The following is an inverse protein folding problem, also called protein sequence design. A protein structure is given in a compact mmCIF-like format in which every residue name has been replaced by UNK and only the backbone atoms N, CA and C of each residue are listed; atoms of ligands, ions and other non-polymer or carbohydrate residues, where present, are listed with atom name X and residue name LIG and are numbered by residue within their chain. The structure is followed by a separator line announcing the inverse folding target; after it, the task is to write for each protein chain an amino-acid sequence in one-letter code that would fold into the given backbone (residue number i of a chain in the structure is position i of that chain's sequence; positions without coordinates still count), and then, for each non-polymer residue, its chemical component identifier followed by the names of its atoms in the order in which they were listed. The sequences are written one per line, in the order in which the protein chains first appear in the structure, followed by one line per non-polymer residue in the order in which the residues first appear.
data_IF_377696165610
#
_entry.id   IF_377696165610
#
_cell.length_a   1.000
_cell.length_b   1.000
_cell.length_c   1.000
_cell.angle_alpha   90.00
_cell.angle_beta   90.00
_cell.angle_gamma   90.00
#
_symmetry.space_group_name_H-M   'P 1'
#
loop_
_entity.id
_entity.type
_entity.pdbx_description
1 polymer ?
#
# COMPACT_ATOMS: atom_id res chain seq x y z
N UNK A 1 -1.70 -19.49 17.33
CA UNK A 1 -0.83 -18.85 16.81
C UNK A 1 0.01 -18.23 17.81
N UNK A 2 1.85 -18.29 17.69
CA UNK A 2 2.55 -17.39 18.73
C UNK A 2 2.46 -16.10 18.67
N UNK A 3 2.38 -15.42 17.15
CA UNK A 3 2.43 -13.91 17.22
C UNK A 3 1.24 -13.01 17.95
N UNK A 4 0.00 -13.63 17.61
CA UNK A 4 -1.10 -13.11 18.80
C UNK A 4 -0.90 -12.62 20.15
N UNK A 5 0.12 -13.49 21.00
CA UNK A 5 0.59 -13.11 22.11
C UNK A 5 1.83 -12.06 22.47
N UNK A 6 2.27 -11.70 21.06
CA UNK A 6 3.14 -10.04 21.51
C UNK A 6 1.96 -9.12 21.81
N UNK A 7 2.56 -8.37 22.74
CA UNK A 7 1.96 -7.17 23.45
C UNK A 7 1.73 -5.78 21.68
N UNK A 8 0.92 -5.43 21.51
CA UNK A 8 0.57 -4.69 20.25
C UNK A 8 0.43 -5.36 19.20
N UNK A 9 0.58 -6.28 19.04
CA UNK A 9 0.39 -6.99 17.70
C UNK A 9 -0.69 -7.21 16.70
N UNK A 10 -1.44 -7.69 18.25
CA UNK A 10 -3.17 -7.37 17.58
C UNK A 10 -3.94 -6.07 17.32
N UNK A 11 -3.72 -4.92 18.13
CA UNK A 11 -3.81 -3.58 17.63
C UNK A 11 -2.98 -3.26 16.02
N UNK A 12 -1.79 -3.75 16.34
CA UNK A 12 -1.15 -3.28 14.81
C UNK A 12 -1.87 -3.77 13.45
N UNK A 13 -2.22 -5.00 13.97
CA UNK A 13 -3.01 -5.81 12.81
C UNK A 13 -4.21 -5.13 12.22
N UNK A 14 -4.99 -4.77 13.21
CA UNK A 14 -6.12 -4.03 13.52
C UNK A 14 -5.80 -2.89 12.38
N UNK A 15 -4.78 -2.07 12.79
CA UNK A 15 -4.43 -1.02 12.44
C UNK A 15 -4.06 -0.94 11.09
N UNK A 16 -3.24 -1.88 10.35
CA UNK A 16 -2.74 -2.63 8.88
C UNK A 16 -3.87 -2.84 8.07
N UNK A 17 -4.89 -3.26 8.85
CA UNK A 17 -6.16 -3.97 7.73
C UNK A 17 -7.28 -2.52 7.31
N UNK A 18 -7.46 -1.69 8.64
CA UNK A 18 -8.09 -0.28 8.85
C UNK A 18 -7.67 0.56 7.89
N UNK A 19 -6.15 0.76 7.84
CA UNK A 19 -5.45 1.67 7.08
C UNK A 19 -5.64 1.69 5.53
N UNK A 20 -5.25 0.47 5.50
CA UNK A 20 -5.38 0.06 4.13
C UNK A 20 -7.03 0.41 3.30
N UNK A 21 -7.99 -0.15 4.01
CA UNK A 21 -9.26 0.19 4.10
C UNK A 21 -9.79 1.40 3.46
N UNK A 22 -9.16 2.84 4.47
CA UNK A 22 -9.78 3.71 4.52
C UNK A 22 -9.28 4.51 3.21
N UNK A 23 -7.54 4.24 3.21
CA UNK A 23 -6.73 4.74 1.96
C UNK A 23 -7.51 4.20 0.74
N UNK A 24 -8.05 3.23 0.61
CA UNK A 24 -8.64 2.61 -0.77
C UNK A 24 -10.06 2.70 -0.66
N UNK A 25 -11.01 2.72 0.25
CA UNK A 25 -11.99 3.64 0.39
C UNK A 25 -12.65 4.33 -0.39
N UNK A 26 -11.80 5.41 0.34
CA UNK A 26 -11.65 7.41 -0.19
C UNK A 26 -11.35 7.16 -1.76
N UNK A 27 -10.04 6.59 -2.43
CA UNK A 27 -9.45 6.18 -3.44
C UNK A 27 -10.85 5.92 -4.15
N UNK A 28 -11.52 4.86 -4.09
CA UNK A 28 -12.71 3.96 -5.32
C UNK A 28 -14.00 5.26 -4.81
N UNK A 29 -13.66 5.91 -4.12
CA UNK A 29 -15.68 6.71 -3.88
C UNK A 29 -15.42 7.78 -4.85
N UNK A 30 -14.03 8.01 -5.19
CA UNK A 30 -13.91 9.38 -6.03
C UNK A 30 -13.93 8.75 -7.23
N UNK A 31 -13.20 7.64 -7.54
CA UNK A 31 -13.30 6.90 -8.80
C UNK A 31 -14.40 6.37 -9.65
N UNK A 32 -15.45 6.08 -8.67
CA UNK A 32 -16.56 5.50 -8.92
C UNK A 32 -17.27 7.01 -9.51
N UNK A 33 -17.11 8.25 -9.23
CA UNK A 33 -17.63 9.10 -8.95
C UNK A 33 -17.28 9.88 -10.92
N UNK A 34 -15.89 9.90 -10.88
CA UNK A 34 -15.57 10.04 -11.82
C UNK A 34 -16.20 9.18 -13.17
N UNK A 35 -16.10 7.64 -12.98
CA UNK A 35 -17.18 6.43 -13.96
C UNK A 35 -18.27 7.17 -14.07
N UNK A 36 -19.01 7.88 -12.93
CA UNK A 36 -20.76 7.83 -13.25
C UNK A 36 -20.59 9.14 -13.80
N UNK A 37 -19.37 10.58 -13.63
CA UNK A 37 -19.64 11.66 -14.19
C UNK A 37 -19.24 12.54 -15.41
N UNK A 38 -18.29 11.16 -15.64
CA UNK A 38 -17.58 11.70 -16.87
C UNK A 38 -17.20 10.83 -18.05
N UNK A 39 -16.77 11.14 -18.86
CA UNK A 39 -16.60 10.27 -20.49
C UNK A 39 -15.73 10.69 -20.88
N UNK A 40 -14.69 9.76 -21.84
CA UNK A 40 -13.81 10.22 -23.09
C UNK A 40 -12.91 10.16 -22.26
N UNK A 41 -12.10 11.74 -22.98
CA UNK A 41 -10.67 12.04 -22.62
C UNK A 41 -10.62 12.73 -21.10
N UNK A 42 -11.35 13.21 -21.11
CA UNK A 42 -11.85 14.12 -19.36
C UNK A 42 -11.72 12.75 -18.33
N UNK A 43 -12.59 11.68 -18.46
CA UNK A 43 -12.48 10.37 -17.74
C UNK A 43 -10.76 9.89 -17.25
N UNK A 44 -10.18 9.60 -18.67
CA UNK A 44 -9.25 9.05 -18.50
C UNK A 44 -8.49 10.10 -18.47
N UNK A 45 -7.69 11.63 -17.92
CA UNK A 45 -6.93 12.24 -17.71
C UNK A 45 -7.65 12.55 -16.06
N UNK A 46 -8.37 12.70 -15.58
CA UNK A 46 -8.82 12.32 -14.23
C UNK A 46 -8.25 11.56 -13.16
N UNK A 47 -8.55 10.78 -14.20
CA UNK A 47 -8.27 9.13 -13.38
C UNK A 47 -7.04 9.15 -13.29
N UNK A 48 -6.01 9.19 -14.57
CA UNK A 48 -4.54 9.54 -14.29
C UNK A 48 -4.24 10.07 -13.20
N UNK A 49 -4.84 11.81 -13.28
CA UNK A 49 -4.64 12.41 -12.17
C UNK A 49 -4.64 11.95 -10.90
N UNK A 50 -5.84 11.14 -10.85
CA UNK A 50 -5.90 11.13 -8.67
C UNK A 50 -5.13 9.95 -8.66
N UNK A 51 -4.88 8.76 -9.38
CA UNK A 51 -3.48 7.97 -9.45
C UNK A 51 -2.17 8.59 -9.05
N UNK A 52 -1.72 9.92 -10.11
CA UNK A 52 -1.07 10.56 -9.62
C UNK A 52 -0.97 10.90 -8.02
N UNK A 53 -2.00 11.50 -7.95
CA UNK A 53 -2.09 12.21 -6.52
C UNK A 53 -2.02 11.24 -4.87
N UNK A 54 -2.01 10.30 -5.92
CA UNK A 54 -1.93 8.78 -4.53
C UNK A 54 -0.57 8.64 -4.64
N UNK A 55 0.77 8.87 -5.79
CA UNK A 55 1.95 8.26 -5.18
C UNK A 55 2.75 9.54 -5.60
N UNK A 56 2.37 10.62 -5.47
CA UNK A 56 3.08 12.10 -6.00
C UNK A 56 4.09 12.63 -4.19
N UNK A 57 2.96 12.22 -3.05
CA UNK A 57 3.40 12.36 -1.70
C UNK A 57 4.66 11.48 -1.11
N UNK A 58 4.30 10.03 -1.91
CA UNK A 58 5.45 9.51 -1.58
C UNK A 58 6.89 9.53 -2.17
N UNK A 59 7.08 10.26 -3.43
CA UNK A 59 8.12 10.73 -4.46
C UNK A 59 8.23 11.91 -3.40
N UNK A 60 7.79 12.65 -2.87
CA UNK A 60 8.27 14.12 -2.82
C UNK A 60 8.46 13.93 -1.16
N UNK A 61 7.75 13.53 -0.22
CA UNK A 61 7.64 13.65 1.47
C UNK A 61 8.97 11.98 1.63
N UNK A 62 9.35 11.92 0.59
CA UNK A 62 10.33 10.64 1.23
C UNK A 62 11.14 10.55 2.27
N UNK A 63 11.72 12.22 2.09
CA UNK A 63 13.05 12.49 3.03
C UNK A 63 12.55 13.00 4.24
N UNK A 64 11.68 14.23 3.73
CA UNK A 64 10.67 14.63 5.06
C UNK A 64 10.24 13.44 6.04
N UNK A 65 9.85 12.39 5.54
CA UNK A 65 9.16 10.63 6.10
C UNK A 65 9.98 10.31 7.04
N UNK A 66 11.04 10.09 6.07
CA UNK A 66 12.30 9.32 6.69
C UNK A 66 12.68 10.01 8.02
N UNK A 67 12.81 11.84 7.76
CA UNK A 67 13.61 12.10 8.85
C UNK A 67 12.66 12.10 10.28
N UNK A 68 11.73 12.38 10.19
CA UNK A 68 10.36 12.26 11.17
C UNK A 68 10.40 10.97 11.77
N UNK A 69 10.91 9.78 10.91
CA UNK A 69 10.78 8.03 11.65
C UNK A 69 12.05 8.08 12.03
N UNK A 70 13.12 8.81 11.93
CA UNK A 70 14.47 8.50 12.80
C UNK A 70 14.59 9.47 13.57
N UNK A 71 13.73 10.77 13.74
CA UNK A 71 13.45 11.38 14.82
C UNK A 71 12.66 11.21 15.82
N UNK A 72 11.38 10.78 15.91
CA UNK A 72 10.27 10.65 16.71
C UNK A 72 10.39 8.99 17.01
N UNK A 73 9.52 8.46 17.72
CA UNK A 73 8.87 7.56 18.43
C UNK A 73 8.28 6.66 17.45
N UNK A 74 8.63 5.96 16.53
CA UNK A 74 7.75 5.13 15.59
C UNK A 74 6.10 5.17 16.00
N UNK A 75 5.93 4.46 17.63
CA UNK A 75 4.40 4.11 18.42
C UNK A 75 3.90 6.10 18.25
N UNK A 76 4.62 6.97 18.08
CA UNK A 76 3.84 8.71 18.16
C UNK A 76 3.80 8.74 16.68
N UNK A 77 4.69 8.53 15.87
CA UNK A 77 4.35 8.79 14.66
C UNK A 77 3.32 7.98 14.19
N UNK A 78 2.93 6.82 14.53
CA UNK A 78 1.42 5.84 14.13
C UNK A 78 0.61 6.80 14.80
N UNK A 79 0.12 6.90 16.27
CA UNK A 79 -0.47 7.79 16.97
C UNK A 79 -1.12 9.04 16.23
N UNK A 80 0.16 9.67 15.73
CA UNK A 80 -0.15 11.16 15.25
C UNK A 80 -0.55 11.23 13.72
N UNK A 81 -0.11 10.30 13.38
CA UNK A 81 -0.72 10.20 11.61
C UNK A 81 -2.60 9.41 11.88
N UNK A 82 -2.77 8.77 12.68
CA UNK A 82 -4.00 7.88 12.70
C UNK A 82 -4.95 9.12 13.80
N UNK A 83 -4.56 9.94 13.92
CA UNK A 83 -5.18 10.89 14.61
C UNK A 83 -5.31 11.78 13.14
N UNK A 84 -4.35 12.66 12.46
CA UNK A 84 -4.42 13.36 11.25
C UNK A 84 -5.30 12.32 10.49
N UNK A 85 -5.32 10.80 10.10
CA UNK A 85 -6.54 10.74 9.24
C UNK A 85 -7.68 10.73 9.78
N UNK A 86 -7.83 10.74 10.83
CA UNK A 86 -9.60 11.26 10.98
C UNK A 86 -9.59 12.31 11.01
N UNK A 87 -9.05 13.71 10.98
CA UNK A 87 -9.62 14.83 10.85
C UNK A 87 -9.34 15.05 9.48
N UNK A 88 -8.56 14.21 8.49
CA UNK A 88 -8.52 14.62 7.02
C UNK A 88 -9.65 13.35 6.75
N UNK A 89 -10.31 12.59 7.38
CA UNK A 89 -11.89 11.77 7.37
C UNK A 89 -12.69 12.29 7.48
N UNK A 90 -12.71 13.36 8.44
CA UNK A 90 -14.08 14.26 8.82
C UNK A 90 -13.60 15.53 8.19
N UNK A 91 -12.77 16.10 7.24
CA UNK A 91 -13.18 17.07 6.12
C UNK A 91 -13.34 16.21 4.63
N UNK A 92 -12.96 14.79 4.38
CA UNK A 92 -13.79 14.30 3.17
C UNK A 92 -15.22 14.13 3.65
N UNK A 93 -15.64 13.96 4.49
CA UNK A 93 -17.04 13.55 5.51
C UNK A 93 -17.55 14.94 4.88
N UNK A 94 -16.95 16.26 5.00
CA UNK A 94 -17.79 17.41 4.93
C UNK A 94 -17.39 17.92 3.60
N UNK A 95 -16.46 17.61 2.90
CA UNK A 95 -16.62 17.85 1.12
C UNK A 95 -17.62 16.93 0.47
N UNK A 96 -17.76 15.85 0.97
CA UNK A 96 -19.22 14.84 0.61
C UNK A 96 -20.42 15.45 0.96
N UNK A 97 -20.61 15.57 2.16
CA UNK A 97 -21.54 15.77 2.48
C UNK A 97 -22.31 17.24 1.74
N UNK A 98 -21.62 18.48 1.43
CA UNK A 98 -21.45 19.64 0.49
C UNK A 98 -21.64 19.38 -0.47
N UNK A 99 -20.93 18.44 -1.01
CA UNK A 99 -21.43 18.10 -2.66
C UNK A 99 -19.69 18.80 -3.33
N UNK A 100 -18.68 18.69 -2.49
CA UNK A 100 -18.06 19.74 -2.95
C UNK A 100 -16.60 18.61 -3.67
N UNK A 101 -16.64 18.49 -4.29
CA UNK A 101 -15.78 16.99 -5.71
C UNK A 101 -14.59 17.36 -5.88
N UNK A 102 -14.18 18.82 -6.08
CA UNK A 102 -12.90 19.65 -5.64
C UNK A 102 -11.92 19.64 -4.84
N UNK A 103 -12.39 19.49 -3.83
CA UNK A 103 -12.03 19.77 -2.50
C UNK A 103 -12.05 17.81 -1.66
N UNK A 104 -12.78 17.57 -2.14
CA UNK A 104 -12.87 15.83 -2.13
C UNK A 104 -11.22 15.55 -2.84
N UNK A 105 -11.50 15.42 -3.96
CA UNK A 105 -10.52 15.02 -4.99
C UNK A 105 -8.96 15.81 -4.41
N UNK A 106 -8.91 16.62 -4.05
CA UNK A 106 -7.63 17.35 -3.59
C UNK A 106 -7.12 16.93 -2.00
N UNK A 107 -8.56 16.18 -1.40
CA UNK A 107 -7.98 15.84 -0.21
C UNK A 107 -7.22 14.01 -0.30
N UNK A 108 -8.07 13.89 -0.95
CA UNK A 108 -7.06 12.49 -2.02
C UNK A 108 -5.46 12.75 -1.83
N UNK A 109 -4.98 13.37 -2.01
CA UNK A 109 -3.54 14.34 -2.07
C UNK A 109 -3.19 14.26 -0.71
N UNK A 110 -3.78 14.65 -0.04
CA UNK A 110 -3.52 15.48 1.79
C UNK A 110 -3.91 13.89 2.20
N UNK A 111 -4.38 12.52 2.54
CA UNK A 111 -4.86 11.90 3.17
C UNK A 111 -3.53 11.06 2.36
N UNK A 112 -3.07 10.37 1.36
CA UNK A 112 -1.65 10.17 0.44
C UNK A 112 -0.42 10.74 1.28
N UNK A 113 -0.33 12.06 1.28
CA UNK A 113 0.78 12.63 2.17
C UNK A 113 0.86 12.01 3.68
N UNK A 114 -0.24 12.01 4.36
CA UNK A 114 -0.51 11.41 5.76
C UNK A 114 0.47 9.74 5.55
N UNK A 115 -0.62 9.48 4.33
CA UNK A 115 -0.18 7.64 4.56
C UNK A 115 1.23 7.71 3.75
N UNK A 116 2.21 8.22 3.32
CA UNK A 116 3.90 8.23 3.15
C UNK A 116 4.22 9.15 4.23
N UNK A 117 3.58 9.66 4.98
CA UNK A 117 4.77 9.64 6.48
C UNK A 117 4.04 8.90 7.48
N UNK A 118 3.23 7.83 7.32
CA UNK A 118 3.15 6.72 8.06
C UNK A 118 3.64 5.20 7.86
N UNK A 119 3.98 5.66 6.78
CA UNK A 119 4.38 4.14 5.87
C UNK A 119 5.39 3.53 6.61
N UNK A 120 6.37 4.68 6.88
CA UNK A 120 8.10 3.92 6.93
C UNK A 120 7.97 3.93 8.85
N UNK A 121 7.32 4.30 9.28
CA UNK A 121 6.87 4.03 10.92
C UNK A 121 6.30 2.51 11.23
N UNK A 122 5.13 2.33 10.15
CA UNK A 122 4.24 0.97 10.34
C UNK A 122 4.99 -0.11 9.96
N UNK A 123 6.18 0.02 8.75
CA UNK A 123 6.83 -1.03 8.83
C UNK A 123 8.12 -1.66 9.58
N UNK A 124 8.66 -0.24 10.48
CA UNK A 124 10.30 -0.18 11.05
C UNK A 124 8.95 -1.11 12.42
N UNK A 125 7.93 -0.82 13.22
CA UNK A 125 7.63 -0.88 14.16
C UNK A 125 7.82 -2.45 14.18
N UNK A 126 7.19 -3.58 13.39
CA UNK A 126 7.34 -4.74 12.99
C UNK A 126 8.33 -5.64 13.80
N UNK A 127 9.48 -5.13 13.76
CA UNK A 127 10.37 -5.81 14.14
C UNK A 127 10.70 -5.50 16.23
N UNK A 128 9.99 -4.14 16.42
CA UNK A 128 10.09 -3.74 17.90
C UNK A 128 8.75 -4.94 18.88
N UNK A 129 7.59 -5.16 17.69
CA UNK A 129 6.80 -5.87 18.11
C UNK A 129 6.89 -7.24 18.45
N UNK A 130 7.62 -8.07 17.52
CA UNK A 130 8.01 -9.30 17.40
C UNK A 130 9.13 -9.92 17.56
N UNK A 131 9.80 -8.56 17.39
CA UNK A 131 11.13 -9.18 17.69
C UNK A 131 11.50 -10.01 16.49
N UNK A 132 13.69 -10.05 15.84
CA UNK A 132 14.23 -10.66 14.97
C UNK A 132 13.70 -11.71 14.40
N UNK A 133 13.41 -12.56 14.95
CA UNK A 133 13.23 -14.30 14.82
C UNK A 133 11.83 -14.67 14.82
N UNK A 134 10.70 -13.93 14.19
CA UNK A 134 9.54 -13.86 14.23
C UNK A 134 9.08 -13.06 12.74
N UNK A 135 9.69 -12.04 12.85
CA UNK A 135 10.20 -10.89 11.45
C UNK A 135 9.25 -11.38 10.15
N UNK A 136 10.02 -12.77 10.02
CA UNK A 136 9.60 -13.42 8.31
C UNK A 136 7.52 -13.49 8.60
N UNK A 137 7.77 -14.59 9.90
CA UNK A 137 6.33 -14.72 9.64
C UNK A 137 5.30 -13.37 10.40
N UNK A 138 5.79 -12.66 10.66
CA UNK A 138 4.76 -10.84 10.89
C UNK A 138 4.40 -10.96 9.66
N UNK A 139 5.15 -10.50 8.59
CA UNK A 139 5.75 -9.96 7.53
C UNK A 139 4.76 -10.63 6.38
N UNK A 140 4.57 -12.00 6.71
CA UNK A 140 3.51 -12.77 6.04
C UNK A 140 2.50 -12.83 6.32
N UNK A 141 2.08 -12.79 7.77
CA UNK A 141 0.51 -12.39 8.26
C UNK A 141 0.15 -10.91 8.08
N UNK A 142 0.87 -9.96 7.79
CA UNK A 142 0.61 -8.59 7.90
C UNK A 142 0.31 -8.36 5.98
N UNK A 143 1.38 -8.89 5.15
CA UNK A 143 1.21 -8.68 4.20
C UNK A 143 -0.52 -9.64 3.26
N UNK A 144 -0.87 -10.54 3.43
CA UNK A 144 -1.52 -11.63 3.37
C UNK A 144 -2.92 -10.76 3.99
N UNK A 145 -3.06 -10.08 5.30
CA UNK A 145 -4.05 -9.61 5.82
C UNK A 145 -4.32 -8.02 5.11
N UNK A 146 -3.29 -7.32 4.72
CA UNK A 146 -3.44 -5.98 3.74
C UNK A 146 -4.24 -6.44 2.83
N UNK A 147 -3.46 -7.53 1.76
CA UNK A 147 -4.34 -8.08 0.44
C UNK A 147 -5.74 -8.28 0.89
N UNK A 148 -6.42 -8.90 1.72
CA UNK A 148 -7.20 -9.09 2.20
C UNK A 148 -8.09 -8.14 2.21
N UNK A 149 -7.62 -6.84 3.10
CA UNK A 149 -8.45 -5.57 3.33
C UNK A 149 -8.52 -4.80 1.47
N UNK A 150 -7.61 -4.59 0.97
CA UNK A 150 -7.68 -4.13 -0.49
C UNK A 150 -8.61 -4.76 -0.98
N UNK A 151 -8.86 -6.17 -1.11
CA UNK A 151 -9.66 -7.26 -1.84
C UNK A 151 -11.15 -6.96 -1.53
N UNK A 152 -11.14 -6.36 0.01
CA UNK A 152 -12.68 -6.58 0.51
C UNK A 152 -13.43 -5.29 0.63
N UNK A 153 -12.21 -4.08 0.70
CA UNK A 153 -12.38 -2.83 0.52
C UNK A 153 -13.07 -2.89 -1.01
N UNK A 154 -12.47 -2.74 -1.92
CA UNK A 154 -12.67 -2.61 -2.52
C UNK A 154 -13.99 -2.87 -3.18
N UNK A 155 -14.35 -3.96 -2.46
CA UNK A 155 -15.42 -4.94 -3.20
C UNK A 155 -16.43 -3.89 -2.39
N UNK A 156 -16.70 -3.72 -1.23
CA UNK A 156 -17.41 -3.29 0.09
C UNK A 156 -17.89 -1.83 -0.59
N UNK A 157 -16.62 -1.04 -0.87
CA UNK A 157 -17.22 0.39 -1.01
C UNK A 157 -17.01 1.03 -2.22
N UNK A 158 -17.38 -0.26 -3.40
CA UNK A 158 -18.02 0.01 -4.48
C UNK A 158 -19.58 -0.46 -4.31
N UNK A 159 -19.78 -1.66 -3.63
CA UNK A 159 -21.18 -1.89 -3.18
C UNK A 159 -21.91 -0.61 -2.71
N UNK A 160 -21.07 -0.20 -1.53
CA UNK A 160 -21.68 0.51 -0.70
C UNK A 160 -22.06 1.99 -1.68
N UNK A 161 -21.70 2.12 -2.86
CA UNK A 161 -21.48 3.61 -3.59
C UNK A 161 -22.63 3.02 -4.84
N UNK A 162 -22.65 2.31 -4.78
CA UNK A 162 -23.89 1.57 -6.13
C UNK A 162 -24.93 1.60 -5.02
N UNK A 163 -25.25 1.23 -3.76
CA UNK A 163 -26.19 1.10 -3.24
C UNK A 163 -26.94 2.87 -2.64
N UNK A 164 -26.47 4.00 -2.96
CA UNK A 164 -26.47 5.42 -2.38
C UNK A 164 -26.24 6.11 -3.22
N UNK A 165 -25.80 5.82 -4.42
CA UNK A 165 -25.50 6.67 -5.65
C UNK A 165 -26.63 7.61 -6.35
N UNK A 166 -26.76 8.63 -6.29
CA UNK A 166 -28.32 9.10 -7.09
C UNK A 166 -27.40 9.57 -8.77
N UNK A 167 -28.10 9.06 -9.66
CA UNK A 167 -27.66 9.24 -10.97
C UNK A 167 -27.36 10.76 -11.49
N UNK A 168 -26.21 10.92 -11.81
CA UNK A 168 -26.70 12.51 -12.22
C UNK A 168 -25.25 13.01 -13.03
N UNK A 169 -25.04 14.08 -14.12
CA UNK A 169 -24.09 13.99 -14.72
C UNK A 169 -22.93 15.15 -13.96
N UNK A 170 -23.56 15.50 -12.41
CA UNK A 170 -22.85 16.74 -11.63
C UNK A 170 -22.01 16.12 -10.97
N UNK A 171 -20.60 15.56 -10.89
CA UNK A 171 -19.84 15.21 -10.18
C UNK A 171 -20.07 15.24 -8.53
N UNK A 172 -20.82 16.75 -8.16
CA UNK A 172 -21.06 17.32 -7.02
C UNK A 172 -22.33 16.52 -6.22
N UNK A 173 -23.08 16.27 -7.33
CA UNK A 173 -24.53 15.33 -6.80
C UNK A 173 -24.49 14.51 -6.55
N UNK A 174 -23.60 13.47 -7.67
CA UNK A 174 -23.01 12.20 -7.42
C UNK A 174 -22.20 12.25 -5.80
N UNK A 175 -21.23 12.80 -5.83
CA UNK A 175 -20.46 12.88 -4.14
C UNK A 175 -21.39 13.01 -3.17
N UNK A 176 -22.46 13.84 -3.19
CA UNK A 176 -23.09 13.97 -2.21
C UNK A 176 -24.25 13.18 -1.93
N UNK A 177 -24.71 12.33 -2.61
CA UNK A 177 -25.55 11.22 -2.47
C UNK A 177 -24.74 10.12 -1.60
N UNK A 178 -23.21 9.76 -1.56
CA UNK A 178 -22.64 8.97 -0.90
C UNK A 178 -21.87 9.65 -0.19
N UNK A 179 -22.47 10.26 0.74
CA UNK A 179 -21.83 10.79 1.84
C UNK A 179 -21.91 9.81 3.37
N UNK A 180 -22.76 9.04 3.21
CA UNK A 180 -22.86 7.96 4.00
C UNK A 180 -21.13 7.24 4.29
N UNK A 181 -20.70 7.33 2.77
CA UNK A 181 -19.50 6.42 3.05
C UNK A 181 -18.32 7.46 3.99
N UNK A 182 -18.49 8.65 3.55
CA UNK A 182 -17.75 9.77 4.22
C UNK A 182 -17.40 8.96 5.93
N UNK A 183 -19.30 8.62 6.39
CA UNK A 183 -19.46 8.42 7.79
C UNK A 183 -18.43 7.28 8.31
N UNK A 184 -18.39 6.06 6.92
CA UNK A 184 -17.89 4.87 7.49
C UNK A 184 -16.05 5.13 7.33
N UNK A 185 -15.90 6.22 6.92
CA UNK A 185 -14.22 6.55 6.88
C UNK A 185 -14.19 7.41 8.10
N UNK A 186 -14.57 7.88 8.57
CA UNK A 186 -14.47 9.11 10.42
C UNK A 186 -14.25 7.39 11.19
N UNK A 187 -15.42 6.62 11.33
CA UNK A 187 -15.83 5.76 12.00
C UNK A 187 -14.37 4.74 11.81
N UNK A 188 -13.56 4.30 10.44
CA UNK A 188 -13.17 4.13 10.38
C UNK A 188 -11.37 3.97 11.00
N UNK A 189 -11.69 5.44 10.41
CA UNK A 189 -9.85 6.48 11.27
C UNK A 189 -10.30 6.47 12.54
N UNK A 190 -10.99 6.73 13.15
CA UNK A 190 -11.54 6.79 14.63
C UNK A 190 -11.12 5.53 15.04
N UNK A 191 -11.48 4.59 14.73
CA UNK A 191 -11.28 2.66 15.12
C UNK A 191 -9.74 2.56 15.10
N UNK A 192 -9.25 3.09 14.31
CA UNK A 192 -7.84 2.98 13.68
C UNK A 192 -6.86 4.06 14.55
N UNK A 193 -7.41 5.07 15.34
CA UNK A 193 -6.57 5.99 15.66
C UNK A 193 -6.81 4.89 17.28
N UNK A 194 -7.70 4.72 17.55
CA UNK A 194 -8.21 3.55 18.83
C UNK A 194 -7.43 2.58 19.25
N UNK A 195 -7.22 1.98 18.39
CA UNK A 195 -6.13 1.13 18.32
C UNK A 195 -4.77 1.25 18.01
N UNK A 196 -4.13 2.40 17.66
CA UNK A 196 -2.85 3.11 17.45
C UNK A 196 -2.42 3.15 19.01
N UNK A 197 -3.28 3.89 19.64
CA UNK A 197 -3.12 4.16 21.39
C UNK A 197 -3.05 3.13 21.88
N UNK A 198 -3.68 1.57 21.93
CA UNK A 198 -3.12 0.56 22.37
C UNK A 198 -1.70 -0.15 21.93
N UNK A 199 -0.67 0.04 21.12
CA UNK A 199 0.05 -0.07 20.63
C UNK A 199 0.84 0.33 21.63
N UNK A 200 2.12 -0.57 22.37
CA UNK A 200 2.61 0.15 23.74
C UNK A 200 4.08 0.69 22.90
N UNK A 201 4.31 1.66 24.11
CA UNK A 201 5.90 2.33 23.89
C UNK A 201 6.73 0.89 23.77
N UNK A 202 8.15 1.25 22.77
CA UNK A 202 9.01 0.03 23.20
C UNK A 202 10.71 0.80 23.51
N UNK A 203 11.62 0.34 24.32
CA UNK A 203 12.44 1.23 24.73
C UNK A 203 13.41 1.43 23.85
N UNK A 204 13.17 0.57 22.65
CA UNK A 204 14.16 1.12 21.48
C UNK A 204 13.97 2.05 20.98
N UNK A 205 12.92 2.45 21.12
CA UNK A 205 12.31 3.55 20.14
C UNK A 205 12.89 5.12 20.08
N UNK A 206 13.69 5.13 21.70
CA UNK A 206 13.70 6.01 22.80
C UNK A 206 15.08 6.76 22.38
N UNK A 207 15.58 6.50 21.26
CA UNK A 207 16.81 7.80 20.58
C UNK A 207 16.46 8.79 19.99
N UNK A 208 16.46 10.10 19.78
CA UNK A 208 16.38 10.73 19.35
C UNK A 208 17.81 11.11 18.61
N UNK A 209 17.40 11.35 17.26
CA UNK A 209 18.86 12.16 16.43
C UNK A 209 18.59 13.24 16.44
N UNK A 210 19.69 14.42 17.63
CA UNK A 210 19.75 15.21 17.40
C UNK A 210 19.89 15.76 16.27
N UNK A 211 19.08 16.64 15.36
CA UNK A 211 19.35 17.15 13.97
C UNK A 211 18.21 17.95 13.82
N UNK A 212 18.39 18.63 12.98
CA UNK A 212 17.30 19.88 12.21
C UNK A 212 17.47 19.04 10.51
N UNK A 213 16.03 19.72 10.15
CA UNK A 213 15.53 19.09 8.81
C UNK A 213 16.22 20.15 7.68
N UNK A 214 17.17 19.58 6.95
CA UNK A 214 17.72 20.94 6.25
C UNK A 214 17.15 20.80 5.00
N UNK A 215 16.64 22.51 4.50
CA UNK A 215 15.58 22.10 3.42
C UNK A 215 16.01 22.72 2.28
N UNK A 216 17.60 22.78 2.00
CA UNK A 216 18.42 22.76 1.13
C UNK A 216 19.21 21.89 0.46
N UNK A 217 19.58 21.16 1.34
CA UNK A 217 19.89 19.84 0.75
C UNK A 217 18.65 18.66 0.48
N UNK A 218 17.72 19.22 1.46
CA UNK A 218 16.08 18.51 0.34
C UNK A 218 16.50 18.90 -1.36
N UNK A 219 16.38 19.89 -1.48
CA UNK A 219 15.93 20.84 -2.50
C UNK A 219 17.09 20.24 -3.75
N UNK A 220 18.47 20.51 -3.22
CA UNK A 220 19.36 19.21 -3.96
C UNK A 220 19.67 18.12 -4.21
N UNK A 221 18.41 16.98 -3.64
CA UNK A 221 18.41 15.76 -3.32
C UNK A 221 19.52 15.33 -2.55
N UNK A 222 20.33 16.00 -1.62
CA UNK A 222 21.50 15.58 -1.08
C UNK A 222 20.44 13.89 0.11
N UNK A 223 19.34 14.39 0.21
CA UNK A 223 19.13 13.62 1.43
C UNK A 223 18.59 12.06 0.65
N UNK A 224 18.27 12.26 -0.93
CA UNK A 224 18.07 11.20 -1.72
C UNK A 224 19.38 10.30 -2.03
N UNK A 225 20.38 11.18 -2.19
CA UNK A 225 21.93 10.86 -2.68
C UNK A 225 22.27 9.69 -1.64
N UNK A 226 21.95 10.23 0.01
CA UNK A 226 22.43 9.65 0.83
C UNK A 226 21.63 8.73 1.42
N UNK A 227 20.28 8.49 0.97
CA UNK A 227 19.53 7.29 0.88
C UNK A 227 20.01 6.69 0.36
N UNK A 228 19.98 6.51 -0.87
CA UNK A 228 20.78 5.39 -2.20
C UNK A 228 22.19 4.76 -1.45
N UNK A 229 23.18 5.85 -1.28
CA UNK A 229 24.50 4.94 0.26
C UNK A 229 23.88 4.32 0.95
N UNK A 230 23.29 4.84 1.83
CA UNK A 230 22.75 4.07 2.63
C UNK A 230 22.29 2.94 2.67
N UNK A 231 20.93 2.31 1.50
CA UNK A 231 20.44 1.61 0.87
C UNK A 231 21.94 0.38 0.31
N UNK A 232 22.75 0.97 -0.30
CA UNK A 232 24.13 0.14 -1.38
C UNK A 232 25.03 -0.24 -0.23
N UNK A 233 25.27 0.52 0.75
CA UNK A 233 25.99 -0.04 2.02
C UNK A 233 25.78 -1.42 2.41
N UNK A 234 24.74 -1.94 2.45
CA UNK A 234 24.24 -3.55 2.84
C UNK A 234 23.66 -3.98 1.71
N UNK A 235 24.25 -5.04 1.05
CA UNK A 235 24.53 -5.70 -0.24
C UNK A 235 22.72 -6.44 -0.11
N UNK A 236 22.40 -6.92 1.50
CA UNK A 236 21.30 -7.53 1.89
C UNK A 236 19.86 -6.92 1.60
N UNK A 237 19.94 -5.38 2.15
CA UNK A 237 18.71 -4.38 1.87
C UNK A 237 18.66 -4.00 0.50
N UNK A 238 19.80 -3.74 -0.56
CA UNK A 238 20.05 -3.71 -1.56
C UNK A 238 19.14 -4.36 -2.45
N UNK A 239 20.05 -6.08 -2.67
CA UNK A 239 19.64 -6.54 -3.47
C UNK A 239 17.87 -6.85 -2.92
N UNK A 240 16.88 -6.77 -1.60
CA UNK A 240 16.17 -6.83 -1.49
C UNK A 240 15.32 -6.11 -1.62
N UNK A 241 15.96 -4.35 -1.80
CA UNK A 241 15.19 -3.14 -2.39
C UNK A 241 14.80 -3.47 -3.81
N UNK A 242 15.84 -4.28 -4.48
CA UNK A 242 15.62 -4.12 -6.20
C UNK A 242 14.71 -5.52 -6.50
N UNK A 243 14.60 -6.39 -5.84
CA UNK A 243 13.47 -7.79 -6.09
C UNK A 243 12.07 -7.03 -6.00
N UNK A 244 12.30 -6.13 -5.01
CA UNK A 244 10.64 -5.95 -4.66
C UNK A 244 10.54 -4.39 -5.84
N UNK A 245 11.39 -3.79 -5.99
CA UNK A 245 11.10 -2.57 -6.91
C UNK A 245 11.07 -3.62 -8.28
N UNK A 246 11.41 -4.39 -8.77
CA UNK A 246 11.19 -5.38 -10.04
C UNK A 246 9.64 -5.60 -10.35
N UNK A 247 9.55 -6.95 -9.01
CA UNK A 247 8.03 -7.59 -8.65
C UNK A 247 6.66 -6.34 -8.77
N UNK A 248 7.24 -5.33 -8.45
CA UNK A 248 6.14 -4.22 -8.01
C UNK A 248 5.94 -3.36 -9.41
N UNK A 249 7.12 -3.05 -10.06
CA UNK A 249 7.07 -2.26 -11.48
C UNK A 249 6.05 -3.53 -12.55
N UNK A 250 6.55 -4.97 -12.45
CA UNK A 250 6.53 -5.84 -13.47
C UNK A 250 4.68 -5.98 -13.45
N UNK A 251 4.32 -5.91 -11.89
CA UNK A 251 2.66 -6.32 -11.56
C UNK A 251 1.72 -4.89 -11.86
N UNK A 252 2.14 -3.75 -11.94
CA UNK A 252 1.82 -2.50 -12.63
C UNK A 252 1.85 -2.58 -14.00
N UNK A 253 2.60 -2.90 -14.49
CA UNK A 253 2.11 -3.46 -16.28
C UNK A 253 1.71 -4.10 -16.37
N UNK A 254 0.86 -5.23 -15.58
CA UNK A 254 0.29 -6.35 -15.62
C UNK A 254 -1.33 -5.41 -15.76
N UNK A 255 -1.36 -4.71 -14.23
CA UNK A 255 -2.40 -4.37 -13.82
C UNK A 255 -2.67 -3.23 -15.39
N UNK A 256 -1.82 -2.23 -15.90
CA UNK A 256 -2.32 -1.49 -16.67
C UNK A 256 -3.04 -1.94 -18.17
N UNK A 257 -1.44 -2.99 -18.70
CA UNK A 257 -1.88 -3.59 -19.66
C UNK A 257 -2.85 -4.41 -20.13
N UNK A 258 -3.19 -5.78 -18.78
CA UNK A 258 -3.95 -6.67 -18.72
C UNK A 258 -5.40 -6.08 -19.57
N UNK A 259 -6.40 -5.02 -19.00
CA UNK A 259 -7.55 -5.19 -19.35
C UNK A 259 -7.05 -4.81 -20.97
N UNK A 260 -6.51 -3.97 -21.60
CA UNK A 260 -6.61 -3.35 -22.87
C UNK A 260 -6.28 -4.72 -23.94
N UNK A 261 -5.33 -5.39 -23.42
CA UNK A 261 -5.22 -6.71 -24.06
C UNK A 261 -6.17 -7.96 -24.09
N UNK A 262 -6.82 -7.88 -22.94
CA UNK A 262 -7.82 -9.07 -23.07
C UNK A 262 -9.75 -8.62 -23.25
N UNK A 263 -9.66 -7.22 -23.28
CA UNK A 263 -10.44 -6.52 -23.71
C UNK A 263 -11.60 -7.76 -24.89
N UNK A 264 -11.32 -7.63 -25.77
CA UNK A 264 -12.03 -7.99 -27.11
C UNK A 264 -11.77 -9.55 -26.50
N UNK A 265 -11.47 -10.38 -26.14
CA UNK A 265 -11.82 -11.72 -25.76
C UNK A 265 -12.72 -11.93 -24.60
N UNK A 266 -13.37 -10.66 -23.94
CA UNK A 266 -13.96 -11.09 -23.09
C UNK A 266 -15.40 -10.02 -23.04
N UNK A 267 -15.44 -9.63 -24.72
CA UNK A 267 -16.44 -8.60 -24.60
C UNK A 267 -16.46 -7.33 -24.71
N UNK A 268 -15.93 -7.17 -24.10
CA UNK A 268 -15.28 -6.00 -23.48
C UNK A 268 -16.08 -5.71 -21.89
N UNK A 269 -16.25 -7.12 -20.67
CA UNK A 269 -16.54 -7.58 -19.95
C UNK A 269 -15.78 -6.83 -18.99
N UNK A 270 -15.65 -5.52 -18.69
CA UNK A 270 -14.58 -5.28 -17.39
C UNK A 270 -14.71 -6.10 -16.13
N UNK A 271 -16.08 -6.21 -15.63
CA UNK A 271 -15.95 -7.14 -14.36
C UNK A 271 -15.48 -8.56 -14.72
N UNK A 272 -15.34 -9.27 -15.55
CA UNK A 272 -14.85 -10.30 -16.00
C UNK A 272 -13.14 -10.01 -15.73
N UNK A 273 -12.63 -9.08 -16.58
CA UNK A 273 -11.09 -8.70 -16.62
C UNK A 273 -10.92 -8.40 -14.99
N UNK A 274 -11.62 -7.43 -14.16
CA UNK A 274 -11.17 -7.15 -12.63
C UNK A 274 -11.18 -8.82 -11.69
N UNK A 275 -12.18 -9.10 -11.97
CA UNK A 275 -12.37 -10.54 -11.81
C UNK A 275 -10.60 -11.30 -11.30
N UNK A 276 -10.75 -11.48 -12.92
CA UNK A 276 -9.22 -12.28 -12.57
C UNK A 276 -7.99 -11.77 -12.29
N UNK A 277 -8.41 -10.40 -11.71
CA UNK A 277 -7.12 -9.28 -11.62
C UNK A 277 -7.03 -9.54 -9.94
N UNK A 278 -8.35 -10.23 -9.35
CA UNK A 278 -8.52 -9.68 -8.42
C UNK A 278 -7.91 -11.48 -7.73
N UNK A 279 -8.40 -12.68 -8.79
CA UNK A 279 -7.63 -13.70 -8.42
C UNK A 279 -6.00 -13.40 -8.03
N UNK A 280 -5.28 -12.77 -8.42
CA UNK A 280 -4.00 -12.43 -7.97
C UNK A 280 -3.28 -12.51 -6.90
N UNK A 281 -4.88 -11.39 -6.61
CA UNK A 281 -4.38 -10.66 -4.89
C UNK A 281 -4.86 -12.14 -3.88
N UNK A 282 -5.69 -12.69 -4.23
CA UNK A 282 -5.72 -14.04 -3.94
C UNK A 282 -4.49 -14.63 -3.30
N UNK A 283 -4.31 -15.03 -4.23
CA UNK A 283 -2.54 -16.04 -4.80
C UNK A 283 -1.49 -14.74 -4.54
N UNK A 284 -1.63 -13.54 -3.61
CA UNK A 284 -0.77 -13.06 -3.53
C UNK A 284 -0.56 -13.27 -2.00
N UNK A 285 -2.17 -13.57 -1.25
CA UNK A 285 -2.52 -13.11 0.20
C UNK A 285 -2.14 -14.48 0.92
N UNK A 286 -2.47 -15.56 -0.10
CA UNK A 286 -2.20 -17.47 0.18
C UNK A 286 -0.59 -17.63 0.23
N UNK A 287 0.17 -17.18 -0.76
CA UNK A 287 1.47 -17.37 -1.02
C UNK A 287 2.49 -16.20 -0.01
N UNK A 288 1.62 -15.04 0.29
CA UNK A 288 2.53 -14.09 1.10
C UNK A 288 2.39 -14.85 2.68
N UNK A 289 1.42 -15.52 3.28
CA UNK A 289 1.04 -16.59 4.16
C UNK A 289 1.94 -17.59 4.31
N UNK A 290 2.11 -18.44 3.18
CA UNK A 290 2.74 -19.62 3.05
C UNK A 290 4.44 -19.26 3.42
N UNK A 291 4.56 -18.04 2.91
CA UNK A 291 6.08 -17.59 3.15
C UNK A 291 6.27 -16.89 4.33
N UNK A 292 5.49 -16.60 4.97
CA UNK A 292 5.48 -15.90 6.29
C UNK A 292 5.81 -17.28 6.99
N UNK A 293 5.15 -18.59 7.29
CA UNK A 293 4.67 -19.71 7.91
C UNK A 293 6.41 -20.15 7.63
N UNK A 294 6.50 -20.25 6.05
CA UNK A 294 8.04 -21.04 5.94
C UNK A 294 9.07 -20.14 6.93
N UNK A 295 9.25 -18.82 7.03
CA UNK A 295 9.89 -18.25 7.78
C UNK A 295 9.48 -18.20 9.11
N UNK A 296 8.96 -19.21 10.07
CA UNK A 296 9.02 -18.68 11.36
C UNK A 296 9.87 -18.74 12.12
N UNK A 297 11.29 -19.52 11.53
CA UNK A 297 12.31 -19.59 12.98
C UNK A 297 13.31 -19.00 11.94
N UNK A 298 13.66 -18.65 10.89
CA UNK A 298 14.74 -18.07 10.11
C UNK A 298 14.21 -17.18 8.87
N UNK A 299 14.43 -16.18 8.02
CA UNK A 299 13.97 -15.47 7.11
C UNK A 299 14.54 -16.63 5.95
N UNK A 300 13.14 -17.39 5.13
CA UNK A 300 13.58 -18.25 3.87
C UNK A 300 13.85 -17.37 3.12
N UNK A 301 14.85 -17.23 2.64
CA UNK A 301 15.57 -16.52 1.54
C UNK A 301 15.51 -17.95 0.20
N UNK A 302 15.21 -18.91 1.01
CA UNK A 302 15.75 -19.90 -0.35
C UNK A 302 14.31 -20.08 -1.24
N UNK A 303 12.80 -19.68 -1.06
CA UNK A 303 12.26 -19.77 -1.41
C UNK A 303 11.81 -18.26 -2.51
N UNK A 304 12.82 -17.39 -2.58
CA UNK A 304 13.13 -16.30 -3.68
C UNK A 304 13.17 -16.39 -4.77
N UNK A 305 14.00 -17.56 -4.97
CA UNK A 305 14.02 -18.00 -6.37
C UNK A 305 12.76 -18.79 -7.27
N UNK A 306 12.34 -19.52 -6.08
CA UNK A 306 11.07 -20.01 -6.51
C UNK A 306 10.40 -19.04 -6.91
N UNK A 307 9.51 -18.08 -6.52
CA UNK A 307 9.11 -17.12 -6.53
C UNK A 307 9.19 -16.29 -7.88
N UNK A 308 10.65 -16.24 -7.83
CA UNK A 308 10.97 -15.27 -9.28
C UNK A 308 10.29 -16.46 -10.04
N UNK A 309 10.60 -17.69 -10.36
CA UNK A 309 10.61 -18.81 -11.32
C UNK A 309 9.10 -18.67 -11.87
N UNK A 310 8.14 -18.68 -10.52
CA UNK A 310 6.85 -19.19 -10.76
C UNK A 310 6.06 -17.71 -11.57
N UNK A 311 6.92 -16.65 -11.07
CA UNK A 311 5.94 -14.80 -11.72
C UNK A 311 6.99 -15.74 -13.01
N UNK A 312 7.74 -15.81 -13.75
CA UNK A 312 8.48 -15.63 -15.06
C UNK A 312 7.59 -16.85 -15.83
N UNK A 313 7.36 -17.85 -15.12
CA UNK A 313 6.49 -19.57 -15.59
C UNK A 313 5.26 -18.71 -15.90
N UNK A 314 4.28 -17.42 -14.99
CA UNK A 314 3.41 -17.16 -15.07
C UNK A 314 2.92 -16.34 -16.31
N UNK A 315 3.84 -15.53 -16.23
CA UNK A 315 3.79 -14.17 -17.20
C UNK A 315 4.04 -15.30 -18.91
N UNK A 316 4.86 -15.87 -18.79
CA UNK A 316 5.13 -16.82 -19.88
C UNK A 316 3.56 -17.24 -20.64
N UNK A 317 3.03 -17.69 -19.64
CA UNK A 317 1.37 -18.80 -19.98
C UNK A 317 0.90 -17.61 -19.57
N UNK A 318 0.85 -16.42 -19.62
CA UNK A 318 -0.27 -15.51 -19.21
C UNK A 318 -0.27 -14.81 -21.02
N UNK A 319 0.47 -14.78 -21.65
CA UNK A 319 0.58 -14.35 -23.20
C UNK A 319 0.18 -15.19 -24.03
N UNK A 320 0.47 -16.53 -23.69
CA UNK A 320 -0.61 -17.59 -24.69
C UNK A 320 -1.69 -17.94 -24.59
N UNK A 321 -1.88 -17.47 -22.87
CA UNK A 321 -3.73 -17.85 -22.56
C UNK A 321 -4.68 -17.40 -23.73
N UNK A 322 -5.42 -18.16 -23.66
CA UNK A 322 -6.94 -17.94 -24.83
C UNK A 322 -8.38 -18.40 -24.47
N UNK A 323 -8.27 -18.80 -22.80
CA UNK A 323 -9.26 -18.99 -22.23
C UNK A 323 -9.25 -18.40 -20.58
N UNK A 324 -10.34 -17.43 -20.07
CA UNK A 324 -10.65 -16.86 -18.81
C UNK A 324 -9.70 -17.76 -17.71
N UNK A 325 -10.08 -19.00 -17.94
CA UNK A 325 -9.86 -20.25 -16.64
C UNK A 325 -8.31 -20.09 -16.44
N UNK A 326 -7.55 -19.93 -17.97
CA UNK A 326 -6.24 -20.42 -17.74
C UNK A 326 -5.66 -18.80 -17.45
N UNK A 327 -6.19 -17.99 -17.85
CA UNK A 327 -6.20 -16.04 -17.51
C UNK A 327 -5.92 -16.23 -16.00
N UNK A 328 -7.10 -16.81 -15.53
CA UNK A 328 -7.32 -17.01 -13.52
C UNK A 328 -6.51 -17.78 -13.08
N UNK A 329 -6.29 -18.78 -13.97
CA UNK A 329 -4.64 -19.93 -13.07
C UNK A 329 -3.85 -18.68 -13.33
N UNK A 330 -2.65 -18.59 -14.02
CA UNK A 330 -2.16 -17.24 -14.65
C UNK A 330 -1.80 -16.93 -13.42
N UNK A 331 -3.04 -15.90 -13.06
CA UNK A 331 -2.83 -14.71 -12.17
C UNK A 331 -2.72 -15.27 -10.88
N UNK A 332 -3.56 -16.27 -10.60
CA UNK A 332 -3.63 -16.75 -9.01
C UNK A 332 -1.82 -17.27 -8.89
N UNK A 333 -1.34 -17.89 -9.93
CA UNK A 333 -0.20 -18.46 -9.89
C UNK A 333 1.18 -17.22 -9.75
N UNK A 334 0.97 -16.03 -10.51
CA UNK A 334 1.76 -14.69 -10.50
C UNK A 334 1.51 -14.48 -8.76
N UNK A 335 -0.03 -14.07 -8.84
CA UNK A 335 0.40 -13.43 -7.04
C UNK A 335 1.08 -14.15 -6.34
N UNK A 336 0.62 -15.69 -6.11
CA UNK A 336 1.29 -16.67 -5.51
C UNK A 336 2.74 -16.51 -4.94
N UNK A 337 3.12 -16.30 -6.28
CA UNK A 337 4.83 -16.10 -6.56
C UNK A 337 5.02 -14.75 -5.85
N UNK A 338 4.55 -13.85 -6.67
CA UNK A 338 4.85 -12.60 -5.73
C UNK A 338 4.94 -12.78 -4.23
N UNK A 339 3.79 -13.38 -3.46
CA UNK A 339 4.01 -13.52 -1.76
C UNK A 339 5.02 -14.26 -1.61
N UNK A 340 5.47 -14.92 -2.28
CA UNK A 340 6.98 -15.94 -1.56
C UNK A 340 7.94 -15.05 -1.91
N UNK A 341 7.88 -14.10 -2.53
CA UNK A 341 8.98 -13.27 -2.83
C UNK A 341 9.09 -11.56 -1.97
N UNK A 342 7.88 -11.26 -2.07
CA UNK A 342 7.72 -9.69 -1.24
C UNK A 342 7.92 -10.35 0.16
N UNK A 343 7.80 -11.31 1.34
CA UNK A 343 7.71 -11.35 2.23
C UNK A 343 9.20 -11.53 2.68
N UNK A 344 10.22 -12.42 2.01
CA UNK A 344 11.18 -12.56 2.89
C UNK A 344 12.16 -11.72 2.19
N UNK A 345 11.86 -10.82 1.28
CA UNK A 345 12.59 -9.36 0.99
C UNK A 345 12.40 -8.46 1.97
N UNK A 346 10.92 -8.17 1.69
CA UNK A 346 10.48 -7.22 3.40
C UNK A 346 10.95 -7.72 4.71
N UNK A 347 11.11 -8.98 5.15
CA UNK A 347 11.50 -9.53 6.23
C UNK A 347 13.26 -9.27 6.50
N UNK A 348 13.76 -9.35 4.97
CA UNK A 348 15.25 -9.38 5.21
C UNK A 348 15.84 -7.80 5.40
N UNK A 349 14.64 -6.48 4.66
CA UNK A 349 15.23 -5.47 5.21
C UNK A 349 15.24 -4.95 6.44
N UNK A 350 14.22 -5.51 7.26
CA UNK A 350 13.74 -4.94 8.66
C UNK A 350 14.81 -6.07 9.13
N UNK A 351 15.45 -6.99 9.12
CA UNK A 351 16.30 -7.44 9.83
C UNK A 351 17.50 -6.92 9.58
N UNK A 352 17.72 -6.37 8.53
CA UNK A 352 19.50 -5.63 8.38
C UNK A 352 19.16 -4.56 8.77
N UNK A 353 17.96 -4.15 8.81
CA UNK A 353 18.36 -2.20 9.10
C UNK A 353 18.53 -2.10 10.58
N UNK A 354 19.79 -1.27 10.61
CA UNK A 354 19.82 -0.50 12.25
C UNK A 354 18.72 0.46 12.59
N UNK A 355 18.38 0.08 13.58
CA UNK A 355 17.06 0.87 14.71
C UNK A 355 17.56 1.92 14.53
N UNK A 356 18.60 2.62 14.50
CA UNK A 356 18.77 4.39 14.53
C UNK A 356 18.27 4.72 12.99
N UNK A 357 18.56 3.97 11.73
CA UNK A 357 18.35 4.83 10.72
C UNK A 357 16.90 3.44 10.03
N UNK A 358 16.28 2.91 10.78
CA UNK A 358 15.08 2.42 10.13
C UNK A 358 14.00 2.96 9.42
N UNK A 359 13.94 4.24 9.49
CA UNK A 359 13.05 4.91 9.40
C UNK A 359 13.33 5.18 7.68
N UNK A 360 14.63 5.34 7.60
CA UNK A 360 15.19 6.13 6.69
C UNK A 360 15.07 5.06 5.40
N UNK A 361 15.75 3.64 5.90
CA UNK A 361 15.59 2.51 5.07
C UNK A 361 14.02 2.20 4.08
N UNK A 362 13.15 2.34 5.88
CA UNK A 362 11.99 2.07 4.81
C UNK A 362 11.34 2.88 4.07
N UNK A 363 11.57 4.34 4.49
CA UNK A 363 10.67 5.63 3.11
C UNK A 363 11.59 5.38 1.94
N UNK A 364 13.20 4.78 2.26
CA UNK A 364 13.56 4.35 0.87
C UNK A 364 12.94 3.55 -0.09
N UNK A 365 12.52 2.80 0.73
CA UNK A 365 12.07 1.22 -0.20
C UNK A 365 11.10 1.73 -0.35
N UNK A 366 10.55 2.46 0.14
CA UNK A 366 9.07 2.75 -0.89
C UNK A 366 9.36 3.73 -1.71
N UNK A 367 10.21 4.41 -2.03
CA UNK A 367 10.56 5.61 -2.85
C UNK A 367 10.91 4.38 -4.23
N UNK A 368 11.61 3.60 -3.83
CA UNK A 368 11.97 2.90 -4.35
C UNK A 368 10.85 1.88 -5.20
N UNK A 369 9.81 1.78 -4.90
CA UNK A 369 8.54 0.94 -5.48
C UNK A 369 7.82 1.67 -6.38
N UNK A 370 7.69 3.12 -5.74
CA UNK A 370 6.88 3.60 -6.37
C UNK A 370 7.75 4.72 -7.49
N UNK A 371 9.14 4.95 -7.09
CA UNK A 371 9.98 5.26 -8.46
C UNK A 371 9.72 3.93 -9.62
N UNK A 372 9.93 3.20 -9.38
CA UNK A 372 9.88 1.34 -10.06
C UNK A 372 8.42 1.47 -10.95
N UNK A 373 7.14 1.79 -9.95
CA UNK A 373 6.04 2.10 -10.95
C UNK A 373 6.24 3.81 -11.85
N UNK A 374 6.64 4.07 -11.38
CA UNK A 374 6.86 5.63 -12.14
C UNK A 374 7.06 5.54 -13.67
N UNK A 375 8.75 4.90 -13.83
CA UNK A 375 9.74 4.79 -15.08
C UNK A 375 8.85 4.09 -15.92
N UNK A 376 7.67 2.90 -15.23
CA UNK A 376 7.24 1.85 -16.39
C UNK A 376 5.68 2.43 -16.88
N UNK A 377 5.28 3.71 -16.54
CA UNK A 377 4.13 4.46 -16.84
C UNK A 377 3.90 5.20 -17.89
N UNK A 378 5.45 5.24 -18.53
CA UNK A 378 6.03 6.31 -19.49
C UNK A 378 6.59 5.29 -20.97
#
# INVERSE_FOLDING_TARGET
MKLLKYAGFVPYLAIAFINASVDLAHKITIQNVLLKSFSGESLVVLTALINAMILLPFIFLFSPSAFINDKFSRTNVIRYSSLAAVVISAGILLSYMTGMFAISFVLTLILAAQSAVYSPAKYSIIKSIVGTENIGMANGVIQALTIVAILFSSFAFSFFFEAHYVASDDPNEVLQSVWVIGVALVLLSALEAYFAFKIPFFKQEAENTDGQFDMRKYLSLGYLKDNVRTLKANQNIWLSVIGLSLFWGVSQIIVAAFPAHYKAMFNDNAVVIQAILAVSGIGLSLGSYLAGRASRLHIELGIVPLGALGICVSLFFLTLAQSGVVLALCSFVFGFSGGLLIVPLNATIQYFAPEKISGKIMAGXXXXKTYSWWSFCY
#
